data_IF_666376191424
#
_entry.id   IF_666376191424
#
_cell.length_a   1.000
_cell.length_b   1.000
_cell.length_c   1.000
_cell.angle_alpha   90.00
_cell.angle_beta   90.00
_cell.angle_gamma   90.00
#
_symmetry.space_group_name_H-M   'P 1'
#
loop_
_entity.id
_entity.type
_entity.pdbx_description
1 polymer ?
#
# COMPACT_ATOMS: atom_id res chain seq x y z
N UNK A 1 -9.73 -44.85 24.18
CA UNK A 1 -8.49 -44.51 24.29
C UNK A 1 -8.79 -43.23 24.62
N UNK A 2 -8.66 -43.06 25.28
CA UNK A 2 -8.04 -42.29 26.65
C UNK A 2 -7.93 -41.03 26.60
N UNK A 3 -8.80 -40.32 27.39
CA UNK A 3 -9.14 -38.87 27.99
C UNK A 3 -7.88 -38.86 29.14
N UNK A 4 -7.23 -38.14 28.22
CA UNK A 4 -5.58 -37.84 29.41
C UNK A 4 -5.96 -36.48 30.25
N UNK A 5 -6.92 -36.31 30.85
CA UNK A 5 -7.42 -35.88 32.17
C UNK A 5 -5.84 -35.37 32.67
N UNK A 6 -5.41 -33.58 32.45
CA UNK A 6 -4.46 -33.07 33.00
C UNK A 6 -5.23 -33.30 34.65
N UNK A 7 -3.99 -34.21 35.27
CA UNK A 7 -3.81 -34.38 36.53
C UNK A 7 -3.16 -33.11 36.80
N UNK A 8 -4.16 -32.36 37.64
CA UNK A 8 -3.89 -31.20 38.61
C UNK A 8 -3.94 -31.73 40.12
N UNK A 9 -3.61 -33.10 40.25
CA UNK A 9 -3.15 -33.27 41.81
C UNK A 9 -1.79 -32.89 41.73
N UNK A 10 -2.04 -31.37 42.26
CA UNK A 10 -1.86 -30.40 43.36
C UNK A 10 -2.80 -30.22 44.26
N UNK A 11 -1.83 -31.15 45.51
CA UNK A 11 -2.78 -31.44 46.19
C UNK A 11 -2.62 -30.02 47.35
N UNK A 12 -3.82 -29.63 47.25
CA UNK A 12 -3.43 -28.17 47.70
C UNK A 12 -4.00 -28.82 49.30
N UNK A 13 -2.98 -28.94 50.32
CA UNK A 13 -2.56 -29.20 51.44
C UNK A 13 -2.51 -27.68 52.16
N UNK A 14 -4.30 -27.64 52.03
CA UNK A 14 -4.36 -26.28 53.49
C UNK A 14 -3.51 -27.01 54.88
N UNK A 15 -2.22 -26.66 55.00
CA UNK A 15 -1.43 -26.66 56.08
C UNK A 15 -1.87 -26.37 57.62
N UNK A 16 -2.77 -25.71 57.50
CA UNK A 16 -3.51 -24.91 58.74
C UNK A 16 -5.38 -24.58 58.21
N UNK A 17 -6.60 -25.17 58.41
CA UNK A 17 -7.62 -24.23 58.00
C UNK A 17 -7.90 -22.56 58.41
N UNK A 18 -7.64 -22.26 57.45
CA UNK A 18 -7.92 -20.25 57.92
C UNK A 18 -9.02 -20.21 57.72
N UNK A 19 -9.33 -19.89 59.55
CA UNK A 19 -10.75 -19.47 60.30
C UNK A 19 -9.85 -18.13 59.90
N UNK A 20 -10.74 -17.42 59.45
CA UNK A 20 -10.86 -16.11 59.76
C UNK A 20 -10.83 -15.49 61.18
N UNK A 21 -10.15 -15.09 61.57
CA UNK A 21 -10.61 -14.52 63.26
C UNK A 21 -11.41 -13.76 62.91
N UNK A 22 -12.95 -13.80 63.58
CA UNK A 22 -14.19 -13.28 63.53
C UNK A 22 -13.72 -11.81 64.30
N UNK A 23 -13.45 -11.00 63.42
CA UNK A 23 -12.64 -9.85 63.52
C UNK A 23 -14.35 -9.12 64.25
N UNK A 24 -13.89 -8.86 65.56
CA UNK A 24 -14.75 -8.37 66.50
C UNK A 24 -14.18 -6.94 66.26
N UNK A 25 -13.51 -6.53 65.81
CA UNK A 25 -13.32 -4.63 65.49
C UNK A 25 -14.50 -4.78 65.43
N UNK A 26 -14.98 -3.24 65.64
CA UNK A 26 -16.28 -2.65 65.28
C UNK A 26 -16.17 -2.17 63.96
N UNK A 27 -16.85 -3.03 63.09
CA UNK A 27 -16.65 -2.66 61.43
C UNK A 27 -17.47 -1.45 61.71
N UNK A 28 -16.84 -0.83 61.49
CA UNK A 28 -16.93 0.71 61.15
C UNK A 28 -17.92 0.49 59.33
N UNK A 29 -18.65 0.95 59.56
CA UNK A 29 -20.66 0.83 58.46
C UNK A 29 -19.31 1.56 57.23
N UNK A 30 -19.30 0.93 56.21
CA UNK A 30 -18.88 1.62 55.23
C UNK A 30 -19.35 3.39 54.60
N UNK A 31 -18.76 4.10 55.20
CA UNK A 31 -19.18 5.33 55.04
C UNK A 31 -19.61 5.34 53.44
N UNK A 32 -20.85 5.90 53.75
CA UNK A 32 -21.81 6.00 52.50
C UNK A 32 -21.18 7.21 52.21
N UNK A 33 -20.17 7.22 51.01
CA UNK A 33 -19.90 7.83 50.22
C UNK A 33 -20.89 8.61 49.46
N UNK A 34 -21.11 10.27 49.59
CA UNK A 34 -22.26 10.81 49.16
C UNK A 34 -22.04 10.48 47.37
N UNK A 35 -23.18 10.22 46.92
CA UNK A 35 -22.47 9.90 45.67
C UNK A 35 -22.33 11.39 44.60
N UNK A 36 -21.11 11.32 44.15
CA UNK A 36 -21.01 12.32 43.90
C UNK A 36 -21.87 12.84 42.34
N UNK A 37 -22.22 14.11 42.33
CA UNK A 37 -22.77 14.52 41.29
C UNK A 37 -22.24 14.24 39.96
N UNK A 38 -20.94 14.74 39.59
CA UNK A 38 -20.17 13.95 38.24
C UNK A 38 -20.16 12.56 38.10
N UNK A 39 -20.56 11.80 38.64
CA UNK A 39 -20.10 10.13 38.61
C UNK A 39 -21.10 9.84 36.99
N UNK A 40 -20.46 8.72 35.97
CA UNK A 40 -20.88 8.41 35.22
C UNK A 40 -22.20 7.72 35.58
N UNK A 41 -23.55 7.63 35.61
CA UNK A 41 -24.33 6.62 35.61
C UNK A 41 -23.89 5.38 34.41
N UNK A 42 -24.88 3.98 34.55
CA UNK A 42 -24.41 3.17 33.45
C UNK A 42 -25.85 3.51 32.31
N UNK A 43 -26.71 3.78 32.50
CA UNK A 43 -27.63 4.53 31.66
C UNK A 43 -27.15 5.54 30.88
N UNK A 44 -25.98 6.85 31.41
CA UNK A 44 -25.19 7.46 30.74
C UNK A 44 -24.36 7.03 29.62
N UNK A 45 -23.85 6.02 30.68
CA UNK A 45 -22.30 4.92 29.50
C UNK A 45 -23.43 4.35 28.42
N UNK A 46 -24.54 3.82 28.58
CA UNK A 46 -25.47 3.39 26.92
C UNK A 46 -25.86 4.17 26.46
N UNK A 47 -26.00 5.44 26.76
CA UNK A 47 -27.07 6.35 25.98
C UNK A 47 -25.55 6.83 25.06
N UNK A 48 -24.81 7.23 25.92
CA UNK A 48 -22.79 7.82 24.91
C UNK A 48 -22.74 6.71 24.21
N UNK A 49 -22.65 5.46 24.81
CA UNK A 49 -22.34 4.41 23.25
C UNK A 49 -22.93 4.05 22.29
N UNK A 50 -24.45 4.34 22.12
CA UNK A 50 -25.61 4.16 21.67
C UNK A 50 -25.11 5.91 20.46
N UNK A 51 -25.13 7.04 21.06
CA UNK A 51 -24.98 8.00 19.97
C UNK A 51 -23.71 8.44 19.68
N UNK A 52 -22.66 7.44 19.98
CA UNK A 52 -21.59 7.30 19.41
C UNK A 52 -21.19 6.39 18.44
N UNK A 53 -21.68 5.12 18.61
CA UNK A 53 -22.16 4.27 17.17
C UNK A 53 -23.05 4.83 16.06
N UNK A 54 -24.09 5.91 16.53
CA UNK A 54 -24.60 6.47 15.42
C UNK A 54 -23.77 7.83 15.02
N UNK A 55 -22.65 7.46 15.45
CA UNK A 55 -21.51 8.71 14.68
C UNK A 55 -22.03 10.14 15.04
N UNK A 56 -22.81 10.44 16.20
CA UNK A 56 -23.03 11.51 16.30
C UNK A 56 -21.99 12.60 17.07
N UNK A 57 -21.70 14.11 16.80
CA UNK A 57 -20.50 14.59 17.29
C UNK A 57 -20.60 14.68 19.03
N UNK A 58 -19.23 15.30 19.44
CA UNK A 58 -19.43 15.34 20.65
C UNK A 58 -20.14 16.15 21.47
N UNK A 59 -20.44 17.58 20.84
CA UNK A 59 -21.16 18.33 20.96
C UNK A 59 -22.62 17.92 21.04
N UNK A 60 -23.47 17.32 20.48
CA UNK A 60 -24.62 16.39 20.11
C UNK A 60 -24.64 15.00 21.54
N UNK A 61 -24.03 14.64 21.81
CA UNK A 61 -23.57 13.81 22.79
C UNK A 61 -23.61 14.59 23.84
N UNK A 62 -22.99 15.29 24.17
CA UNK A 62 -22.55 16.54 25.73
C UNK A 62 -24.17 17.11 25.57
N UNK A 63 -24.74 17.68 24.41
CA UNK A 63 -26.26 17.89 24.55
C UNK A 63 -27.47 16.75 25.30
N UNK A 64 -27.23 15.56 24.64
CA UNK A 64 -27.97 14.93 24.80
C UNK A 64 -27.82 13.95 26.37
N UNK A 65 -27.02 13.93 26.96
CA UNK A 65 -26.37 13.76 28.39
C UNK A 65 -26.61 14.90 29.70
N UNK A 66 -26.78 16.51 28.95
CA UNK A 66 -26.37 17.45 29.61
C UNK A 66 -25.08 17.72 30.45
N UNK A 67 -24.25 16.94 29.89
CA UNK A 67 -22.45 17.08 30.35
C UNK A 67 -21.99 17.91 29.90
N UNK A 68 -20.67 18.40 30.07
CA UNK A 68 -19.58 19.23 29.25
C UNK A 68 -19.10 18.39 27.84
N UNK A 69 -18.72 18.91 27.10
CA UNK A 69 -17.90 18.33 25.57
C UNK A 69 -16.91 17.97 26.27
N UNK A 70 -16.49 19.07 27.30
CA UNK A 70 -14.57 17.91 28.29
C UNK A 70 -14.85 16.88 28.37
N UNK A 71 -16.15 16.56 29.40
CA UNK A 71 -16.75 15.52 30.20
C UNK A 71 -16.85 13.94 29.35
N UNK A 72 -17.53 14.46 28.46
CA UNK A 72 -18.13 13.61 27.39
C UNK A 72 -16.54 13.22 26.45
N UNK A 73 -15.96 14.18 26.23
CA UNK A 73 -14.77 13.18 25.45
C UNK A 73 -13.73 13.01 26.39
N UNK A 74 -13.35 12.89 27.42
CA UNK A 74 -12.89 12.05 28.55
C UNK A 74 -13.11 10.56 28.53
N UNK A 75 -14.71 10.86 28.72
CA UNK A 75 -15.35 9.64 28.88
C UNK A 75 -15.29 8.65 27.53
N UNK A 76 -15.09 8.72 26.36
CA UNK A 76 -15.29 8.10 25.17
C UNK A 76 -13.41 7.77 25.21
N UNK A 77 -12.56 8.55 25.35
CA UNK A 77 -11.20 8.13 26.22
C UNK A 77 -11.18 6.91 27.24
N UNK A 78 -11.44 7.20 28.00
CA UNK A 78 -11.85 5.99 29.30
C UNK A 78 -12.22 4.62 28.82
N UNK A 79 -13.30 4.51 27.93
CA UNK A 79 -13.87 3.68 27.30
C UNK A 79 -13.11 3.20 26.45
N UNK A 80 -12.26 3.37 25.99
CA UNK A 80 -11.58 2.84 24.88
C UNK A 80 -12.09 3.40 23.51
N UNK A 81 -13.24 4.07 23.06
CA UNK A 81 -13.81 4.30 21.94
C UNK A 81 -13.09 5.45 21.07
N UNK A 82 -12.74 4.39 19.88
CA UNK A 82 -12.34 5.22 19.02
C UNK A 82 -13.42 5.33 17.58
N UNK A 83 -13.07 6.93 16.79
CA UNK A 83 -13.29 6.66 15.22
C UNK A 83 -12.51 6.56 14.13
N UNK A 84 -13.04 6.07 12.72
CA UNK A 84 -12.04 6.06 12.06
C UNK A 84 -11.92 8.02 11.68
N UNK A 85 -12.42 8.68 11.98
CA UNK A 85 -12.17 9.89 11.44
C UNK A 85 -12.44 10.65 12.33
N UNK A 86 -11.69 11.54 12.38
CA UNK A 86 -11.71 12.69 13.51
C UNK A 86 -12.42 14.29 13.15
N UNK A 87 -12.62 14.66 11.98
CA UNK A 87 -13.54 15.35 11.36
C UNK A 87 -14.59 15.12 11.19
N UNK A 88 -15.79 15.67 11.86
CA UNK A 88 -17.51 15.38 11.52
C UNK A 88 -17.54 15.56 9.73
N UNK A 89 -18.91 14.30 10.03
CA UNK A 89 -19.38 14.48 8.33
C UNK A 89 -20.12 15.11 7.84
N UNK A 90 -20.27 15.89 6.84
CA UNK A 90 -20.75 17.12 6.68
C UNK A 90 -21.92 16.70 5.21
N UNK A 91 -23.08 17.54 4.89
CA UNK A 91 -23.99 16.53 4.49
C UNK A 91 -23.55 16.47 2.78
N UNK A 92 -22.62 17.30 2.25
CA UNK A 92 -22.26 17.35 0.94
C UNK A 92 -21.23 15.82 0.81
N UNK A 93 -20.41 15.31 1.79
CA UNK A 93 -19.56 14.58 1.85
C UNK A 93 -20.70 13.06 1.56
N UNK A 94 -21.74 12.97 2.34
CA UNK A 94 -22.76 11.98 2.33
C UNK A 94 -23.28 11.91 1.24
N UNK A 95 -23.71 13.11 0.49
CA UNK A 95 -24.78 12.99 -0.69
C UNK A 95 -23.07 12.74 -2.07
N UNK A 96 -22.32 12.52 -1.86
CA UNK A 96 -21.37 12.98 -2.84
C UNK A 96 -20.49 11.47 -2.50
N UNK A 97 -21.02 10.95 -1.38
CA UNK A 97 -20.81 9.29 -0.74
C UNK A 97 -21.61 8.48 -1.83
N UNK A 98 -23.23 8.66 -1.09
CA UNK A 98 -24.10 7.95 -2.04
C UNK A 98 -24.11 8.27 -3.66
N UNK A 99 -23.50 9.20 -4.41
CA UNK A 99 -23.61 9.28 -5.48
C UNK A 99 -22.25 8.30 -5.82
N UNK A 100 -21.72 7.86 -5.60
CA UNK A 100 -19.99 7.40 -6.22
C UNK A 100 -19.80 6.17 -5.52
N UNK A 101 -20.05 5.41 -4.60
CA UNK A 101 -19.31 4.33 -3.91
C UNK A 101 -19.83 3.47 -4.39
N UNK A 102 -20.81 3.07 -5.10
CA UNK A 102 -21.03 1.64 -6.08
C UNK A 102 -20.04 1.77 -7.44
N UNK A 103 -19.94 2.80 -8.09
CA UNK A 103 -19.64 2.88 -9.39
C UNK A 103 -17.88 3.41 -9.40
N UNK A 104 -17.25 4.43 -8.11
CA UNK A 104 -16.08 4.72 -8.37
C UNK A 104 -15.37 3.80 -7.13
N UNK A 105 -14.00 3.48 -7.26
CA UNK A 105 -12.64 2.90 -6.40
C UNK A 105 -13.12 3.57 -5.03
N UNK A 106 -13.26 2.98 -3.88
CA UNK A 106 -13.14 3.74 -2.61
C UNK A 106 -11.86 4.62 -2.23
N UNK A 107 -10.74 4.08 -2.58
CA UNK A 107 -9.89 4.88 -2.80
C UNK A 107 -9.58 6.11 -3.51
N UNK A 108 -10.08 6.37 -4.22
CA UNK A 108 -10.22 7.62 -5.48
C UNK A 108 -10.96 8.48 -4.95
N UNK A 109 -12.37 7.72 -4.30
CA UNK A 109 -13.06 9.40 -3.41
C UNK A 109 -12.56 9.26 -1.97
N UNK A 110 -12.29 8.50 -1.40
CA UNK A 110 -11.01 8.41 -0.16
C UNK A 110 -10.12 9.63 -0.54
N UNK A 111 -9.84 10.15 -1.31
CA UNK A 111 -8.08 10.93 -2.12
C UNK A 111 -9.29 12.16 -2.03
N UNK A 112 -10.35 12.25 -2.66
CA UNK A 112 -10.69 13.16 -3.19
C UNK A 112 -11.77 14.19 -1.86
N UNK A 113 -12.19 13.09 -0.71
CA UNK A 113 -12.81 13.85 -0.08
C UNK A 113 -11.77 14.10 1.07
N UNK A 114 -10.29 13.69 0.88
CA UNK A 114 -8.96 13.79 2.05
C UNK A 114 -9.69 12.82 3.25
N UNK A 115 -10.30 11.75 3.18
CA UNK A 115 -10.44 10.93 4.21
C UNK A 115 -9.83 9.57 4.51
N UNK A 116 -9.71 9.07 5.40
CA UNK A 116 -8.94 7.28 5.52
C UNK A 116 -10.16 6.42 4.29
N UNK A 117 -9.95 5.49 4.05
CA UNK A 117 -10.62 4.05 3.32
C UNK A 117 -11.79 3.53 4.26
N UNK A 118 -11.45 3.37 5.12
CA UNK A 118 -11.41 3.07 6.33
C UNK A 118 -13.13 4.03 7.26
N UNK A 119 -12.96 5.47 6.75
CA UNK A 119 -13.94 6.04 7.61
C UNK A 119 -14.81 5.89 6.11
N UNK A 120 -14.73 5.86 4.72
CA UNK A 120 -15.66 5.96 4.04
C UNK A 120 -16.40 4.65 4.33
N UNK A 121 -16.04 3.55 4.57
CA UNK A 121 -16.32 1.91 5.03
C UNK A 121 -17.39 2.29 5.69
N UNK A 122 -16.97 2.70 6.88
CA UNK A 122 -17.92 3.13 8.47
C UNK A 122 -19.00 3.95 7.95
N UNK A 123 -18.77 5.02 7.58
CA UNK A 123 -19.93 6.00 7.02
C UNK A 123 -21.05 5.14 6.11
N UNK A 124 -20.24 4.83 5.18
CA UNK A 124 -21.44 4.31 4.06
C UNK A 124 -22.11 2.96 4.49
N UNK A 125 -21.98 2.23 5.86
CA UNK A 125 -22.63 1.58 6.25
C UNK A 125 -23.71 2.13 7.18
N UNK A 126 -23.06 3.25 7.57
CA UNK A 126 -23.93 4.25 8.77
C UNK A 126 -25.20 4.82 7.56
N UNK A 127 -24.86 4.71 5.87
CA UNK A 127 -25.82 5.79 5.50
C UNK A 127 -26.46 4.38 4.31
N UNK A 128 -26.38 3.16 5.18
CA UNK A 128 -26.71 1.81 4.17
C UNK A 128 -26.32 2.32 2.76
N UNK A 129 -25.49 2.38 2.76
CA UNK A 129 -25.07 2.33 1.42
C UNK A 129 -23.85 1.05 0.68
N UNK A 130 -23.72 0.53 2.03
CA UNK A 130 -22.60 -0.60 1.94
C UNK A 130 -23.63 -1.91 1.22
N UNK A 131 -23.56 -3.21 0.75
CA UNK A 131 -24.01 -4.26 0.56
C UNK A 131 -24.55 -4.77 1.82
N UNK A 132 -25.76 -5.37 2.00
CA UNK A 132 -25.64 -6.22 3.16
C UNK A 132 -24.81 -7.21 3.97
N UNK A 133 -24.18 -6.99 4.67
CA UNK A 133 -23.41 -8.10 4.95
C UNK A 133 -23.63 -9.69 5.20
N UNK A 134 -22.54 -10.74 4.35
CA UNK A 134 -22.83 -12.00 4.13
C UNK A 134 -23.58 -12.50 5.75
N UNK A 135 -24.26 -13.27 5.37
CA UNK A 135 -25.55 -14.09 6.11
C UNK A 135 -24.57 -14.33 7.23
N UNK A 136 -25.68 -14.73 8.48
CA UNK A 136 -24.83 -15.43 9.54
C UNK A 136 -24.06 -16.25 9.39
N UNK A 137 -23.12 -16.90 10.27
CA UNK A 137 -22.61 -18.10 9.95
C UNK A 137 -23.61 -19.40 10.42
N UNK A 138 -24.00 -19.79 9.91
CA UNK A 138 -25.03 -21.49 10.22
C UNK A 138 -24.54 -22.30 11.06
N UNK A 139 -24.80 -23.19 12.08
CA UNK A 139 -24.67 -24.20 13.16
C UNK A 139 -23.45 -25.54 12.23
N UNK A 140 -24.07 -25.59 10.80
CA UNK A 140 -23.47 -26.78 9.91
C UNK A 140 -21.68 -26.15 9.57
N UNK A 141 -21.66 -24.65 9.50
CA UNK A 141 -20.45 -24.02 8.51
C UNK A 141 -19.65 -23.73 9.83
N UNK A 142 -20.03 -23.27 11.58
CA UNK A 142 -19.14 -24.00 12.40
C UNK A 142 -18.54 -24.51 12.82
N UNK A 143 -19.23 -26.07 12.48
CA UNK A 143 -19.40 -27.48 12.97
C UNK A 143 -18.34 -27.63 11.95
N UNK A 144 -18.12 -27.44 10.75
CA UNK A 144 -16.80 -27.71 9.63
C UNK A 144 -16.02 -26.82 9.66
N UNK A 145 -15.85 -25.56 10.61
CA UNK A 145 -14.40 -24.97 10.81
C UNK A 145 -13.77 -25.68 12.04
N UNK A 146 -14.86 -26.09 13.26
CA UNK A 146 -14.26 -26.87 14.42
C UNK A 146 -13.70 -28.45 13.91
N UNK A 147 -14.27 -28.83 13.44
CA UNK A 147 -13.63 -30.00 12.66
C UNK A 147 -12.17 -29.98 12.16
N UNK A 148 -12.69 -28.94 10.66
CA UNK A 148 -11.28 -28.78 9.99
C UNK A 148 -10.20 -28.28 10.47
N UNK A 149 -10.25 -27.24 11.16
CA UNK A 149 -9.06 -26.80 12.27
C UNK A 149 -8.50 -27.67 13.09
N UNK A 150 -9.57 -28.78 13.52
CA UNK A 150 -9.15 -29.52 14.67
C UNK A 150 -8.21 -30.79 13.58
N UNK A 151 -8.51 -31.41 12.96
CA UNK A 151 -7.70 -31.84 11.40
C UNK A 151 -6.46 -31.50 10.88
N UNK A 152 -6.26 -29.68 10.94
CA UNK A 152 -5.38 -28.98 10.58
C UNK A 152 -5.69 -29.02 9.07
N UNK A 153 -6.85 -28.85 8.64
CA UNK A 153 -7.10 -28.12 6.88
C UNK A 153 -6.79 -27.24 6.91
N UNK A 154 -6.26 -27.17 5.42
CA UNK A 154 -5.92 -25.99 4.98
C UNK A 154 -7.08 -24.80 5.30
N UNK A 155 -6.72 -23.62 5.74
CA UNK A 155 -8.01 -22.66 5.79
C UNK A 155 -8.76 -22.55 4.72
N UNK A 156 -8.10 -22.38 3.34
CA UNK A 156 -8.82 -21.82 2.16
C UNK A 156 -9.14 -23.12 1.24
N UNK A 157 -9.14 -24.34 2.04
CA UNK A 157 -10.23 -25.49 1.67
C UNK A 157 -11.39 -25.52 2.49
N UNK A 158 -11.33 -25.31 3.85
CA UNK A 158 -12.64 -25.11 4.36
C UNK A 158 -13.65 -23.62 4.32
N UNK A 159 -12.79 -22.57 3.45
CA UNK A 159 -13.08 -21.44 2.87
C UNK A 159 -14.13 -21.98 1.92
N UNK A 160 -13.41 -22.25 0.83
CA UNK A 160 -14.21 -23.11 -0.06
C UNK A 160 -15.26 -24.33 -0.39
N UNK A 161 -15.01 -25.28 0.84
CA UNK A 161 -15.95 -25.87 1.09
C UNK A 161 -17.37 -25.42 1.67
N UNK A 162 -17.37 -24.25 2.32
CA UNK A 162 -18.53 -23.62 3.40
C UNK A 162 -18.62 -22.61 2.33
N UNK A 163 -18.18 -21.89 1.27
CA UNK A 163 -18.51 -20.69 0.12
C UNK A 163 -17.82 -19.63 0.97
N UNK A 164 -17.14 -19.55 1.57
CA UNK A 164 -16.76 -18.34 2.17
C UNK A 164 -15.75 -17.56 2.13
N UNK A 165 -15.82 -16.30 1.98
CA UNK A 165 -14.27 -15.69 2.31
C UNK A 165 -13.28 -16.20 2.88
N UNK A 166 -12.25 -16.44 2.34
CA UNK A 166 -11.28 -16.83 3.12
C UNK A 166 -10.75 -16.01 4.60
N UNK A 167 -10.84 -14.52 4.47
CA UNK A 167 -10.79 -13.80 5.49
C UNK A 167 -12.04 -13.90 7.07
N UNK A 168 -13.47 -13.76 6.20
CA UNK A 168 -14.32 -14.06 7.02
C UNK A 168 -13.79 -15.77 7.71
N UNK A 169 -13.66 -16.53 7.41
CA UNK A 169 -13.24 -17.85 7.83
C UNK A 169 -12.39 -17.82 9.28
N UNK A 170 -11.36 -17.02 9.17
CA UNK A 170 -10.62 -16.49 9.68
C UNK A 170 -11.08 -15.66 10.95
N UNK A 171 -11.89 -15.20 10.72
CA UNK A 171 -12.46 -13.55 11.65
C UNK A 171 -13.59 -14.64 12.57
N UNK A 172 -14.40 -15.87 11.92
CA UNK A 172 -15.53 -16.74 12.23
C UNK A 172 -14.81 -17.59 13.29
N UNK A 173 -13.45 -18.38 13.00
CA UNK A 173 -12.71 -19.19 13.77
C UNK A 173 -12.09 -18.42 14.93
N UNK A 174 -11.20 -16.86 15.09
CA UNK A 174 -11.23 -16.09 15.99
C UNK A 174 -12.40 -16.03 16.86
N UNK A 175 -13.60 -15.45 16.43
CA UNK A 175 -14.88 -15.35 17.79
C UNK A 175 -14.92 -16.74 18.12
N UNK A 176 -14.75 -18.14 17.78
CA UNK A 176 -15.22 -19.10 18.22
C UNK A 176 -13.87 -19.91 19.19
N UNK A 177 -13.11 -18.89 19.11
CA UNK A 177 -11.90 -19.85 19.75
C UNK A 177 -10.92 -20.49 18.98
N UNK A 178 -11.07 -21.16 17.70
CA UNK A 178 -10.65 -21.82 17.36
C UNK A 178 -8.96 -21.90 16.97
N UNK A 179 -8.28 -22.81 17.58
CA UNK A 179 -6.69 -22.85 16.88
C UNK A 179 -6.34 -23.99 15.93
N UNK A 180 -5.82 -23.69 14.80
CA UNK A 180 -5.61 -24.23 14.01
C UNK A 180 -4.61 -25.60 14.15
N UNK A 181 -4.64 -27.09 14.48
CA UNK A 181 -4.07 -28.15 14.60
C UNK A 181 -2.62 -27.65 14.11
N UNK A 182 -1.79 -26.57 13.13
CA UNK A 182 -0.60 -26.66 12.53
C UNK A 182 -0.02 -25.36 13.63
N UNK A 183 -1.07 -24.88 14.65
CA UNK A 183 -0.23 -24.16 15.21
C UNK A 183 -0.51 -24.16 16.77
N UNK A 184 0.17 -25.35 17.22
CA UNK A 184 -0.76 -25.42 18.44
C UNK A 184 0.66 -24.81 19.49
N UNK A 185 0.36 -24.32 21.04
CA UNK A 185 1.33 -23.43 22.01
C UNK A 185 2.30 -24.18 22.68
N UNK A 186 2.48 -25.80 22.42
CA UNK A 186 2.82 -26.80 23.31
C UNK A 186 4.16 -26.99 22.69
N UNK A 187 5.06 -25.57 22.74
CA UNK A 187 6.50 -25.84 22.34
C UNK A 187 7.47 -27.11 23.24
N UNK A 188 7.89 -27.48 22.79
CA UNK A 188 8.60 -28.74 23.50
C UNK A 188 10.50 -27.65 23.44
N UNK A 189 10.78 -28.11 24.82
CA UNK A 189 11.90 -27.95 24.81
C UNK A 189 13.40 -28.88 23.37
N UNK A 190 12.74 -29.99 23.52
CA UNK A 190 13.62 -30.96 22.55
C UNK A 190 13.21 -30.80 20.91
N UNK A 191 12.46 -29.89 20.73
CA UNK A 191 11.51 -29.70 19.76
C UNK A 191 12.24 -28.36 18.96
N UNK A 192 12.25 -27.21 20.15
CA UNK A 192 13.13 -25.90 19.99
C UNK A 192 14.65 -26.29 19.64
N UNK A 193 15.14 -27.24 20.31
CA UNK A 193 16.99 -27.63 20.76
C UNK A 193 16.96 -28.29 19.09
N UNK A 194 16.18 -28.94 18.62
CA UNK A 194 15.94 -29.20 17.58
C UNK A 194 16.12 -28.35 16.35
N UNK A 195 15.02 -27.44 16.56
CA UNK A 195 14.55 -26.76 15.26
C UNK A 195 15.59 -25.53 15.13
N UNK A 196 16.30 -25.09 16.75
CA UNK A 196 17.86 -24.34 16.34
C UNK A 196 18.92 -25.03 15.60
N UNK A 197 19.11 -26.19 15.89
CA UNK A 197 20.30 -27.10 15.56
C UNK A 197 20.19 -26.78 13.95
N UNK A 198 18.86 -27.58 13.28
CA UNK A 198 18.65 -27.17 11.92
C UNK A 198 18.67 -25.96 10.93
N UNK A 199 17.98 -25.10 11.99
CA UNK A 199 17.89 -23.71 11.70
C UNK A 199 19.60 -23.01 11.78
N UNK A 200 20.92 -23.35 12.37
CA UNK A 200 22.16 -22.92 12.31
C UNK A 200 22.91 -23.61 10.83
N UNK A 201 22.22 -24.77 10.47
CA UNK A 201 22.67 -25.05 8.86
C UNK A 201 22.16 -24.37 8.15
N UNK A 202 21.25 -23.00 8.22
CA UNK A 202 20.99 -22.04 6.99
C UNK A 202 19.98 -22.84 6.11
N UNK A 203 19.67 -24.36 6.62
CA UNK A 203 17.73 -24.61 6.07
C UNK A 203 16.78 -23.59 6.16
N UNK A 204 16.27 -23.16 5.09
CA UNK A 204 14.67 -22.50 5.19
C UNK A 204 13.73 -23.09 6.33
N UNK A 205 13.04 -22.23 7.09
CA UNK A 205 11.71 -22.75 8.03
C UNK A 205 10.88 -23.38 7.37
N UNK A 206 10.58 -23.54 6.21
CA UNK A 206 9.81 -24.93 5.72
C UNK A 206 10.49 -26.10 5.60
N UNK A 207 11.31 -26.21 5.51
CA UNK A 207 12.88 -27.32 5.48
C UNK A 207 12.40 -27.81 6.61
N UNK A 208 12.80 -27.08 7.51
CA UNK A 208 12.96 -27.23 9.63
C UNK A 208 11.62 -27.83 9.88
N UNK A 209 10.31 -27.04 9.58
CA UNK A 209 9.38 -27.36 9.88
C UNK A 209 8.93 -29.50 9.42
N UNK A 210 9.63 -29.20 8.15
CA UNK A 210 8.85 -30.65 7.49
C UNK A 210 10.02 -31.89 7.80
N UNK A 211 11.03 -31.40 8.29
CA UNK A 211 11.91 -32.07 9.10
C UNK A 211 11.97 -32.46 10.60
N UNK A 212 11.59 -31.85 11.13
CA UNK A 212 10.47 -31.64 12.72
C UNK A 212 9.61 -32.41 12.44
N UNK A 213 8.83 -32.77 11.37
CA UNK A 213 7.29 -33.59 11.38
C UNK A 213 7.67 -34.85 10.99
N UNK A 214 8.80 -35.37 10.05
CA UNK A 214 9.52 -36.46 10.03
C UNK A 214 10.07 -37.07 11.36
N UNK A 215 10.18 -36.06 12.13
CA UNK A 215 11.05 -36.82 13.17
C UNK A 215 10.39 -36.84 14.46
N UNK A 216 9.04 -36.65 14.05
CA UNK A 216 7.81 -37.31 15.28
C UNK A 216 7.43 -35.87 15.88
N UNK A 217 8.05 -34.76 15.78
CA UNK A 217 7.37 -33.71 16.49
C UNK A 217 5.72 -32.72 15.62
N UNK A 218 5.07 -32.17 16.50
CA UNK A 218 3.90 -31.89 16.20
C UNK A 218 4.44 -30.74 14.70
N UNK A 219 3.48 -30.88 13.93
CA UNK A 219 3.37 -29.98 12.17
C UNK A 219 3.14 -28.33 13.02
N UNK A 220 4.48 -28.03 12.78
CA UNK A 220 4.21 -26.68 12.68
C UNK A 220 4.04 -25.38 11.48
N UNK A 221 3.55 -24.18 11.77
CA UNK A 221 3.36 -23.49 10.73
C UNK A 221 4.95 -23.22 10.45
N UNK A 222 5.67 -22.53 9.34
CA UNK A 222 7.11 -22.15 9.01
C UNK A 222 7.23 -21.18 10.05
N UNK A 223 6.17 -20.00 10.12
CA UNK A 223 6.40 -18.51 10.49
C UNK A 223 5.96 -18.72 12.10
N UNK A 224 5.11 -19.31 12.55
CA UNK A 224 5.18 -19.31 14.13
C UNK A 224 6.44 -20.35 14.26
N UNK A 225 7.12 -21.51 13.43
CA UNK A 225 8.61 -21.60 13.96
C UNK A 225 9.22 -20.54 13.77
N UNK A 226 9.44 -19.52 12.51
CA UNK A 226 10.39 -18.38 13.03
C UNK A 226 9.89 -17.33 13.83
N UNK A 227 9.05 -17.15 14.32
CA UNK A 227 8.48 -16.33 15.16
C UNK A 227 9.37 -16.69 16.81
N UNK A 228 9.12 -18.13 17.07
CA UNK A 228 9.78 -18.78 18.12
C UNK A 228 11.04 -18.95 17.94
N UNK A 229 11.41 -19.10 17.09
CA UNK A 229 13.13 -19.23 17.17
C UNK A 229 13.72 -18.04 17.12
N UNK A 230 13.12 -16.52 17.07
CA UNK A 230 13.59 -15.28 17.18
C UNK A 230 13.38 -14.98 18.57
N UNK A 231 12.65 -15.44 19.45
CA UNK A 231 12.01 -15.22 21.02
C UNK A 231 13.14 -16.35 21.89
N UNK A 232 13.67 -17.37 21.15
CA UNK A 232 15.17 -18.00 21.47
C UNK A 232 16.54 -17.33 21.19
N UNK A 233 16.37 -16.29 20.58
CA UNK A 233 17.87 -15.68 19.95
C UNK A 233 18.12 -15.95 18.94
N UNK A 234 17.58 -16.68 18.09
CA UNK A 234 18.23 -17.05 16.40
C UNK A 234 17.48 -16.30 15.30
N UNK A 235 18.07 -15.51 14.29
CA UNK A 235 17.78 -14.74 13.47
C UNK A 235 18.18 -14.63 12.40
N UNK A 236 18.02 -15.29 11.28
CA UNK A 236 18.90 -15.33 9.83
C UNK A 236 18.31 -13.87 9.19
N UNK A 237 20.05 -12.85 9.79
CA UNK A 237 20.52 -12.03 9.48
C UNK A 237 19.79 -10.35 9.83
N UNK A 238 18.64 -10.97 10.37
CA UNK A 238 18.43 -9.55 11.26
C UNK A 238 18.42 -9.67 12.83
N UNK A 239 19.83 -9.08 13.39
CA UNK A 239 20.05 -9.37 14.58
C UNK A 239 21.26 -10.14 15.14
N UNK A 240 21.57 -11.44 13.60
CA UNK A 240 23.08 -11.98 14.05
C UNK A 240 24.38 -11.48 14.32
N UNK A 241 25.09 -10.87 14.51
CA UNK A 241 25.65 -10.13 15.61
C UNK A 241 27.12 -10.65 14.41
N UNK A 242 27.70 -9.31 13.85
CA UNK A 242 28.60 -9.77 13.40
C UNK A 242 29.74 -9.73 13.71
N UNK A 243 31.09 -10.99 13.57
CA UNK A 243 32.21 -11.17 14.08
C UNK A 243 33.52 -10.73 13.07
N UNK A 244 34.66 -10.65 13.95
CA UNK A 244 35.90 -9.90 13.25
C UNK A 244 36.24 -10.51 12.09
N UNK A 245 35.72 -11.64 11.86
CA UNK A 245 36.29 -12.34 10.74
C UNK A 245 35.09 -11.60 9.55
N UNK A 246 34.13 -11.46 9.59
CA UNK A 246 33.20 -11.31 8.52
C UNK A 246 32.98 -9.72 8.33
N UNK A 247 33.79 -9.17 9.47
CA UNK A 247 34.12 -7.52 9.09
C UNK A 247 35.36 -7.42 8.45
N UNK A 248 36.46 -8.27 8.40
CA UNK A 248 37.35 -8.53 8.04
C UNK A 248 37.11 -8.70 6.37
N UNK A 249 36.41 -9.67 6.25
CA UNK A 249 35.65 -9.91 4.32
C UNK A 249 35.19 -8.81 3.90
N UNK A 250 34.46 -8.18 4.63
CA UNK A 250 33.79 -7.00 4.15
C UNK A 250 34.78 -5.92 3.79
N UNK A 251 35.45 -6.19 4.77
CA UNK A 251 36.66 -4.33 4.38
C UNK A 251 37.77 -5.36 3.10
N UNK A 252 37.84 -6.38 3.18
CA UNK A 252 38.57 -6.76 2.06
C UNK A 252 37.96 -6.71 0.72
N UNK A 253 36.48 -7.36 0.73
CA UNK A 253 35.81 -6.79 -0.58
C UNK A 253 35.40 -5.44 -0.90
N UNK A 254 35.70 -4.85 -0.04
CA UNK A 254 35.86 -2.96 -0.08
C UNK A 254 36.83 -2.37 -0.75
N UNK A 255 38.02 -2.51 -0.45
CA UNK A 255 39.22 -2.65 -0.73
C UNK A 255 39.71 -2.89 -1.74
N UNK A 256 39.47 -4.49 -2.15
CA UNK A 256 39.80 -5.18 -3.64
C UNK A 256 39.12 -5.02 -4.40
N UNK A 257 37.70 -3.92 -4.24
CA UNK A 257 36.57 -3.45 -5.25
C UNK A 257 35.90 -5.00 -5.67
N UNK A 258 36.16 -6.31 -5.01
CA UNK A 258 35.31 -7.19 -5.11
C UNK A 258 33.61 -7.44 -5.31
N UNK A 259 33.24 -8.48 -6.61
CA UNK A 259 31.26 -8.07 -6.32
C UNK A 259 31.18 -8.64 -4.97
N UNK A 260 30.30 -7.62 -4.18
CA UNK A 260 29.33 -8.26 -3.05
C UNK A 260 28.47 -9.35 -3.42
N UNK A 261 28.51 -9.80 -4.44
CA UNK A 261 27.25 -11.03 -4.72
C UNK A 261 27.64 -12.05 -4.05
N UNK A 262 29.07 -12.68 -4.67
CA UNK A 262 29.65 -13.96 -3.60
C UNK A 262 30.09 -13.50 -2.47
N UNK A 263 30.43 -12.57 -1.55
CA UNK A 263 30.40 -12.24 -0.76
C UNK A 263 29.15 -12.35 0.50
N UNK A 264 28.02 -11.92 -0.34
CA UNK A 264 27.02 -12.12 0.65
C UNK A 264 26.31 -13.82 0.56
N UNK A 265 26.03 -14.79 -0.43
CA UNK A 265 26.51 -15.88 -0.56
C UNK A 265 26.99 -16.48 0.26
N UNK A 266 28.56 -16.30 0.22
CA UNK A 266 29.33 -16.82 1.76
C UNK A 266 29.08 -16.72 3.14
N UNK A 267 28.35 -14.92 3.28
CA UNK A 267 28.03 -14.81 4.24
C UNK A 267 26.79 -15.46 5.38
N UNK A 268 26.44 -15.61 4.25
CA UNK A 268 24.46 -16.08 4.13
C UNK A 268 23.79 -15.02 4.90
N UNK A 269 24.37 -13.70 4.16
CA UNK A 269 23.34 -12.03 5.21
C UNK A 269 22.63 -11.52 4.35
N UNK A 270 21.89 -11.45 4.23
CA UNK A 270 20.87 -10.49 3.68
C UNK A 270 21.96 -9.07 3.02
N UNK A 271 21.24 -9.13 1.37
CA UNK A 271 21.85 -7.33 0.67
C UNK A 271 21.96 -6.32 1.92
N UNK A 272 20.70 -6.00 2.48
CA UNK A 272 20.35 -5.25 3.67
C UNK A 272 21.18 -5.10 4.81
N UNK A 273 21.39 -6.07 5.38
CA UNK A 273 22.55 -6.59 5.94
C UNK A 273 24.00 -6.20 6.18
N UNK A 274 24.07 -6.68 4.90
CA UNK A 274 25.51 -6.01 4.37
C UNK A 274 26.17 -4.79 4.29
N UNK A 275 24.54 -4.40 3.74
CA UNK A 275 25.01 -2.53 3.87
C UNK A 275 25.04 -1.71 5.05
N UNK A 276 23.82 -1.93 5.73
CA UNK A 276 24.05 -1.74 6.91
C UNK A 276 25.13 -1.87 7.73
N UNK A 277 25.85 -2.76 7.59
CA UNK A 277 27.44 -2.84 8.46
C UNK A 277 28.27 -2.65 8.13
N UNK A 278 28.34 -2.29 6.16
CA UNK A 278 29.36 -1.44 5.58
C UNK A 278 29.15 -0.11 6.40
N UNK A 279 28.29 0.76 6.43
CA UNK A 279 27.81 1.83 6.91
C UNK A 279 27.91 2.13 8.21
N UNK A 280 28.10 1.15 9.08
CA UNK A 280 28.70 1.25 10.63
C UNK A 280 30.37 0.95 10.42
N UNK A 281 30.79 0.24 9.61
CA UNK A 281 32.46 0.60 9.55
C UNK A 281 33.15 1.62 8.65
N UNK A 282 32.43 2.57 8.09
CA UNK A 282 32.93 3.42 7.65
C UNK A 282 33.49 3.29 6.00
N UNK A 283 32.64 1.94 5.33
CA UNK A 283 33.23 1.76 4.36
C UNK A 283 32.06 2.46 3.13
N UNK A 284 31.06 2.83 3.22
CA UNK A 284 30.33 3.73 2.41
C UNK A 284 31.17 4.68 1.59
N UNK A 285 31.20 4.56 0.05
CA UNK A 285 31.69 5.54 -0.61
C UNK A 285 33.62 5.30 -0.72
N UNK A 286 34.14 4.02 0.25
CA UNK A 286 35.53 3.80 -0.19
C UNK A 286 35.79 2.63 -1.29
N UNK A 287 34.55 1.92 -1.63
CA UNK A 287 34.99 1.53 -2.67
C UNK A 287 35.20 1.69 -4.05
N UNK A 288 36.31 1.14 -4.51
CA UNK A 288 37.26 1.25 -6.02
C UNK A 288 36.30 1.86 -6.94
N UNK A 289 35.30 1.32 -6.94
CA UNK A 289 34.36 1.70 -7.79
C UNK A 289 32.73 2.03 -7.03
N UNK A 290 33.26 3.57 -6.25
CA UNK A 290 32.18 4.17 -6.20
C UNK A 290 30.83 4.04 -6.29
N UNK A 291 30.34 4.29 -7.45
CA UNK A 291 29.18 4.50 -8.16
C UNK A 291 28.46 3.31 -8.11
N UNK A 292 29.56 2.13 -8.06
CA UNK A 292 29.16 0.77 -8.11
C UNK A 292 28.88 -0.26 -8.86
N UNK A 293 28.47 -1.83 -9.01
CA UNK A 293 28.92 -2.53 -9.93
C UNK A 293 27.29 -2.51 -10.84
N UNK A 294 26.26 -1.88 -10.79
CA UNK A 294 25.24 -1.54 -11.00
C UNK A 294 24.99 -0.56 -11.70
N UNK A 295 25.12 0.74 -11.10
CA UNK A 295 25.40 1.92 -12.11
C UNK A 295 26.64 2.02 -13.21
N UNK A 296 26.34 2.25 -14.31
CA UNK A 296 26.89 2.40 -15.68
C UNK A 296 28.45 3.23 -15.13
N UNK A 297 29.23 3.22 -16.27
CA UNK A 297 30.33 4.19 -16.11
C UNK A 297 30.19 5.58 -15.84
N UNK A 298 31.08 6.19 -15.00
CA UNK A 298 30.70 7.78 -15.04
C UNK A 298 29.83 8.71 -15.57
N UNK A 299 28.98 9.82 -15.14
CA UNK A 299 28.67 10.13 -16.55
C UNK A 299 29.74 11.26 -16.99
N UNK A 300 30.41 11.61 -17.96
CA UNK A 300 31.65 12.53 -18.16
C UNK A 300 30.77 13.92 -18.87
N UNK A 301 31.44 15.27 -18.44
CA UNK A 301 30.88 16.69 -18.99
C UNK A 301 30.38 16.66 -20.26
N UNK A 302 31.33 15.54 -21.31
CA UNK A 302 30.74 15.68 -22.37
C UNK A 302 29.81 14.79 -23.20
N UNK A 303 29.47 13.82 -22.24
CA UNK A 303 28.36 13.31 -22.78
C UNK A 303 27.14 13.54 -22.16
N UNK A 304 26.61 14.53 -20.52
CA UNK A 304 26.05 15.17 -20.63
C UNK A 304 26.03 16.29 -21.62
N UNK A 305 26.32 17.05 -22.30
CA UNK A 305 26.83 18.06 -23.13
C UNK A 305 25.64 17.39 -24.62
N UNK A 306 26.52 16.39 -24.74
CA UNK A 306 25.52 15.88 -26.24
C UNK A 306 24.06 14.91 -25.61
N UNK A 307 23.67 14.62 -24.09
CA UNK A 307 22.42 14.45 -23.67
C UNK A 307 21.54 15.67 -24.12
N UNK A 308 22.23 16.90 -23.54
CA UNK A 308 21.26 18.15 -22.92
C UNK A 308 20.89 18.63 -24.85
N UNK A 309 22.30 18.54 -25.79
CA UNK A 309 21.60 18.79 -26.74
C UNK A 309 21.06 17.69 -28.05
N UNK A 310 20.83 16.48 -27.58
CA UNK A 310 20.09 15.56 -28.54
C UNK A 310 18.85 15.47 -27.79
N UNK A 311 18.75 15.16 -26.18
CA UNK A 311 17.46 14.57 -25.64
C UNK A 311 16.50 15.44 -26.18
N UNK A 312 15.03 14.30 -26.75
CA UNK A 312 13.91 14.84 -27.19
C UNK A 312 14.31 15.16 -28.28
N UNK A 313 15.85 15.77 -29.57
CA UNK A 313 15.68 15.68 -30.82
C UNK A 313 15.86 14.38 -31.41
N UNK A 314 16.65 13.45 -30.96
CA UNK A 314 16.69 12.34 -31.53
C UNK A 314 16.29 11.14 -31.16
N UNK A 315 15.77 10.02 -31.12
CA UNK A 315 15.81 8.98 -30.50
C UNK A 315 16.32 8.26 -29.44
N UNK A 316 15.86 8.36 -28.21
CA UNK A 316 16.59 8.17 -26.86
C UNK A 316 17.06 6.56 -26.94
N UNK A 317 17.11 5.56 -28.06
CA UNK A 317 17.59 4.53 -28.22
C UNK A 317 19.36 5.00 -29.46
N UNK A 318 18.87 5.71 -29.72
CA UNK A 318 20.26 5.74 -31.16
C UNK A 318 21.36 7.05 -29.62
N UNK A 319 20.93 8.14 -29.00
CA UNK A 319 21.44 8.28 -28.32
C UNK A 319 22.22 7.43 -27.28
N UNK A 320 21.41 6.43 -26.54
CA UNK A 320 22.13 5.40 -25.54
C UNK A 320 23.09 4.47 -26.76
N UNK A 321 22.88 4.04 -27.90
CA UNK A 321 24.16 3.23 -28.34
C UNK A 321 25.20 4.11 -28.60
N UNK A 322 24.84 5.43 -29.42
CA UNK A 322 26.28 6.63 -29.32
C UNK A 322 26.88 6.63 -28.31
N UNK A 323 26.10 6.80 -26.81
CA UNK A 323 26.91 6.92 -25.82
C UNK A 323 27.51 5.76 -25.26
N UNK A 324 27.23 4.25 -25.98
CA UNK A 324 27.54 3.17 -25.19
C UNK A 324 26.72 2.75 -23.85
N UNK A 325 25.72 3.13 -23.42
CA UNK A 325 24.61 3.48 -22.17
C UNK A 325 23.59 2.31 -22.65
N UNK A 326 22.84 1.84 -21.43
CA UNK A 326 21.34 1.36 -21.54
C UNK A 326 21.19 2.57 -21.40
N UNK A 327 19.62 2.23 -22.13
CA UNK A 327 18.66 3.66 -22.56
C UNK A 327 17.91 3.91 -21.21
N UNK A 328 18.01 2.57 -19.99
CA UNK A 328 17.14 3.22 -19.02
C UNK A 328 18.23 4.24 -18.19
N UNK A 329 19.35 3.94 -18.50
CA UNK A 329 20.39 4.91 -18.16
C UNK A 329 21.00 6.06 -18.32
N UNK A 330 20.52 6.06 -19.96
CA UNK A 330 20.04 7.85 -20.50
C UNK A 330 18.76 8.67 -20.04
N UNK A 331 17.27 7.79 -19.60
CA UNK A 331 15.99 8.19 -19.33
C UNK A 331 16.37 8.95 -17.45
N UNK A 332 17.26 8.15 -16.99
CA UNK A 332 17.35 8.20 -15.35
C UNK A 332 18.27 9.46 -15.22
N UNK A 333 19.20 9.71 -16.03
CA UNK A 333 20.44 10.34 -16.63
C UNK A 333 19.69 11.93 -16.86
N UNK A 334 18.89 11.80 -17.75
CA UNK A 334 17.69 12.79 -18.55
C UNK A 334 16.88 13.62 -17.30
N UNK A 335 16.11 12.77 -16.87
CA UNK A 335 15.57 13.50 -15.69
C UNK A 335 16.48 13.79 -14.34
N UNK A 336 17.35 13.60 -13.93
CA UNK A 336 18.14 14.28 -13.09
C UNK A 336 19.24 15.76 -13.52
N UNK A 337 18.83 15.74 -14.49
CA UNK A 337 19.17 16.72 -15.59
C UNK A 337 18.00 17.36 -15.77
N UNK A 338 16.72 17.60 -15.65
CA UNK A 338 15.82 17.85 -15.60
C UNK A 338 15.36 18.58 -17.14
N UNK A 339 15.79 17.40 -18.01
CA UNK A 339 15.89 16.85 -19.13
C UNK A 339 13.86 16.40 -19.35
N UNK A 340 13.15 17.55 -20.56
CA UNK A 340 12.00 17.24 -20.52
C UNK A 340 12.13 16.45 -21.53
N UNK A 341 11.24 15.44 -22.27
CA UNK A 341 11.52 14.82 -23.58
C UNK A 341 10.75 15.90 -24.75
N UNK A 342 10.99 16.05 -25.83
CA UNK A 342 10.30 17.26 -26.73
C UNK A 342 8.95 17.24 -26.96
N UNK A 343 8.31 16.13 -26.58
CA UNK A 343 7.10 16.58 -27.07
C UNK A 343 5.89 16.43 -25.56
N UNK A 344 6.97 17.34 -24.26
CA UNK A 344 6.23 17.18 -23.30
C UNK A 344 6.08 18.91 -23.10
N UNK A 345 6.89 19.65 -23.76
CA UNK A 345 7.08 20.61 -23.81
C UNK A 345 5.54 21.82 -24.15
N UNK A 346 5.54 22.94 -23.40
CA UNK A 346 4.15 23.34 -23.10
C UNK A 346 4.10 23.68 -24.75
N UNK A 347 2.78 24.13 -24.93
CA UNK A 347 2.44 25.04 -26.24
C UNK A 347 2.38 26.22 -26.33
N UNK A 348 3.10 26.45 -27.49
CA UNK A 348 2.75 28.39 -27.87
C UNK A 348 1.52 28.39 -28.01
N UNK A 349 1.01 29.69 -27.92
CA UNK A 349 -0.08 30.11 -29.21
C UNK A 349 -0.44 30.31 -30.44
N UNK A 350 1.21 30.07 -31.08
CA UNK A 350 1.45 29.84 -32.41
C UNK A 350 0.51 28.12 -32.88
N UNK A 351 1.24 27.29 -31.71
CA UNK A 351 0.65 25.85 -32.03
C UNK A 351 -0.64 26.00 -32.00
N UNK A 352 -0.95 26.26 -30.55
CA UNK A 352 -2.97 27.09 -30.80
C UNK A 352 -3.52 27.46 -32.02
N UNK A 353 -3.09 28.03 -32.40
CA UNK A 353 -3.71 28.75 -33.83
C UNK A 353 -3.83 27.89 -34.72
N UNK A 354 -2.35 26.79 -34.98
CA UNK A 354 -2.34 25.80 -36.05
C UNK A 354 -2.94 25.05 -36.03
N UNK A 355 -3.25 23.91 -34.27
CA UNK A 355 -4.35 23.63 -34.29
C UNK A 355 -5.61 24.02 -34.67
N UNK A 356 -6.11 25.34 -33.82
CA UNK A 356 -7.68 25.53 -34.60
C UNK A 356 -7.73 25.91 -36.15
N UNK A 357 -6.93 26.03 -36.59
CA UNK A 357 -6.95 26.31 -37.99
C UNK A 357 -6.88 25.24 -38.98
N UNK A 358 -5.98 24.26 -38.32
CA UNK A 358 -6.51 22.66 -39.06
C UNK A 358 -7.61 22.21 -38.77
N UNK A 359 -8.29 22.37 -37.61
CA UNK A 359 -9.38 21.68 -37.14
C UNK A 359 -10.16 22.33 -37.85
N UNK A 360 -10.52 23.61 -38.03
CA UNK A 360 -12.00 24.21 -38.93
C UNK A 360 -11.36 23.71 -40.77
N UNK A 361 -10.03 23.85 -41.12
CA UNK A 361 -9.91 23.61 -42.56
C UNK A 361 -10.08 22.75 -43.26
N UNK A 362 -10.26 21.37 -41.95
CA UNK A 362 -10.11 20.23 -42.25
C UNK A 362 -8.46 19.36 -42.54
N UNK A 363 -7.77 19.82 -42.15
CA UNK A 363 -6.14 18.98 -42.02
C UNK A 363 -6.25 18.12 -40.97
N UNK A 364 -5.55 17.12 -41.44
CA UNK A 364 -5.42 15.70 -40.23
C UNK A 364 -4.73 15.93 -39.63
N UNK A 365 -4.69 15.51 -38.24
CA UNK A 365 -3.81 15.36 -36.81
C UNK A 365 -2.67 15.05 -36.97
N UNK A 366 -2.34 14.00 -37.52
CA UNK A 366 -1.23 13.51 -38.08
C UNK A 366 -0.56 14.52 -38.84
N UNK A 367 -0.90 15.05 -39.82
CA UNK A 367 -0.08 15.75 -40.61
C UNK A 367 0.37 17.43 -39.78
N UNK A 368 -0.45 17.38 -38.86
CA UNK A 368 -0.43 18.65 -37.74
C UNK A 368 0.85 18.07 -36.72
N UNK A 369 0.83 17.05 -36.62
CA UNK A 369 1.47 16.18 -35.75
C UNK A 369 2.78 16.35 -36.18
N UNK A 370 2.85 15.89 -37.56
CA UNK A 370 4.30 16.37 -38.27
C UNK A 370 4.95 17.58 -38.25
N UNK A 371 3.78 18.41 -38.94
CA UNK A 371 4.47 19.75 -38.99
C UNK A 371 4.96 20.77 -37.55
N UNK A 372 4.03 20.12 -36.25
CA UNK A 372 4.95 20.51 -35.01
C UNK A 372 5.74 19.96 -34.18
N UNK A 373 6.17 18.97 -35.19
CA UNK A 373 7.06 18.01 -34.75
C UNK A 373 7.33 16.86 -33.37
N UNK A 374 5.57 17.10 -32.84
CA UNK A 374 5.32 16.18 -32.03
C UNK A 374 4.30 15.02 -31.96
N UNK A 375 4.26 14.01 -31.01
CA UNK A 375 3.20 13.15 -31.28
C UNK A 375 1.86 13.32 -31.20
N UNK A 376 1.31 12.35 -32.39
CA UNK A 376 -0.54 12.64 -32.64
C UNK A 376 -1.27 12.63 -31.48
N UNK A 377 -0.97 11.82 -30.59
CA UNK A 377 -1.73 11.92 -29.30
C UNK A 377 -1.70 12.29 -28.33
N UNK A 378 -0.33 13.77 -28.18
CA UNK A 378 -0.12 14.76 -27.83
C UNK A 378 -1.31 15.57 -28.02
N UNK A 379 -1.00 15.83 -29.82
CA UNK A 379 -1.94 16.79 -30.38
C UNK A 379 -3.72 16.26 -30.13
N UNK A 380 -3.93 15.35 -30.30
CA UNK A 380 -5.05 14.85 -29.83
C UNK A 380 -5.36 15.53 -28.33
N UNK A 381 -4.99 15.06 -27.13
CA UNK A 381 -5.23 15.61 -26.02
C UNK A 381 -4.95 17.07 -25.77
N UNK A 382 -4.07 17.50 -26.62
CA UNK A 382 -4.42 19.38 -25.82
C UNK A 382 -5.26 19.62 -27.03
N UNK A 383 -5.67 19.58 -28.26
CA UNK A 383 -6.51 19.80 -29.27
C UNK A 383 -7.89 19.73 -28.06
N UNK A 384 -8.38 18.25 -27.60
CA UNK A 384 -9.44 18.52 -26.79
C UNK A 384 -9.83 19.12 -25.79
N UNK A 385 -8.58 19.03 -25.10
CA UNK A 385 -8.41 20.54 -23.95
C UNK A 385 -8.71 21.97 -24.31
N UNK A 386 -8.58 22.59 -25.49
CA UNK A 386 -8.73 23.82 -26.48
C UNK A 386 -10.18 23.54 -26.80
N UNK A 387 -10.78 22.96 -26.85
CA UNK A 387 -12.27 22.68 -27.90
C UNK A 387 -11.81 22.05 -29.55
N UNK A 388 -10.78 21.63 -29.76
CA UNK A 388 -11.00 21.68 -31.17
C UNK A 388 -10.70 19.64 -31.17
N UNK A 389 -11.65 18.72 -30.89
CA UNK A 389 -11.28 17.40 -31.01
C UNK A 389 -11.50 16.98 -32.42
N UNK A 390 -10.56 15.96 -32.96
CA UNK A 390 -10.47 16.22 -34.39
C UNK A 390 -10.98 14.60 -34.88
N UNK A 391 -12.20 14.05 -34.25
CA UNK A 391 -12.96 13.21 -33.85
C UNK A 391 -14.22 13.44 -34.07
N UNK A 392 -14.68 14.99 -33.24
CA UNK A 392 -16.13 15.36 -32.78
C UNK A 392 -16.41 15.50 -34.16
N UNK A 393 -18.19 14.59 -34.31
CA UNK A 393 -19.09 14.96 -35.36
C UNK A 393 -19.10 16.16 -35.42
N UNK A 394 -19.15 17.38 -34.74
CA UNK A 394 -19.42 18.57 -35.51
C UNK A 394 -18.59 19.56 -35.47
N UNK A 395 -17.26 18.39 -36.23
CA UNK A 395 -15.82 19.70 -36.78
C UNK A 395 -16.65 20.13 -38.46
N UNK A 396 -15.99 21.15 -38.77
CA UNK A 396 -16.63 22.34 -40.01
C UNK A 396 -16.29 21.71 -41.21
N UNK A 397 -15.14 21.25 -41.42
CA UNK A 397 -14.83 20.48 -42.40
C UNK A 397 -14.10 18.93 -41.86
N UNK A 398 -14.23 17.98 -42.60
CA UNK A 398 -13.21 16.70 -42.50
C UNK A 398 -12.72 16.88 -43.98
N UNK A 399 -10.99 16.70 -43.91
CA UNK A 399 -10.21 16.41 -44.90
C UNK A 399 -10.38 15.49 -45.72
N UNK A 400 -10.07 15.33 -47.08
CA UNK A 400 -10.17 14.71 -47.87
C UNK A 400 -9.80 13.07 -47.55
N UNK A 401 -10.31 11.84 -48.25
CA UNK A 401 -9.95 10.68 -47.49
C UNK A 401 -9.16 9.99 -48.54
N UNK A 402 -8.23 10.51 -49.49
CA UNK A 402 -7.66 10.26 -50.40
C UNK A 402 -6.20 9.75 -49.51
N UNK A 403 -4.98 8.78 -50.96
CA UNK A 403 -4.10 8.43 -50.58
C UNK A 403 -3.00 9.50 -49.49
N UNK A 404 -1.99 9.16 -48.75
CA UNK A 404 -1.64 10.10 -48.05
C UNK A 404 -0.10 10.69 -49.06
N UNK A 405 0.39 9.82 -50.03
CA UNK A 405 1.70 9.59 -50.47
C UNK A 405 1.62 11.33 -51.44
N UNK A 406 0.37 11.57 -51.97
CA UNK A 406 0.45 12.48 -52.98
C UNK A 406 0.01 14.20 -52.14
N UNK A 407 0.37 14.48 -51.29
CA UNK A 407 0.00 15.57 -50.24
C UNK A 407 1.53 16.78 -50.26
N UNK A 408 0.98 17.62 -50.28
CA UNK A 408 2.34 18.83 -50.05
C UNK A 408 2.51 18.65 -48.54
N UNK A 409 3.58 19.11 -48.25
CA UNK A 409 4.20 18.68 -46.72
C UNK A 409 3.43 20.12 -46.04
N UNK A 410 3.05 19.85 -44.89
CA UNK A 410 1.86 20.66 -43.88
C UNK A 410 2.96 21.12 -43.18
N UNK A 411 3.69 22.15 -43.48
CA UNK A 411 4.43 23.42 -42.18
C UNK A 411 3.73 24.24 -41.23
N UNK A 412 4.28 24.24 -39.99
CA UNK A 412 3.36 24.69 -39.36
C UNK A 412 3.32 26.52 -39.64
N UNK A 413 4.11 27.35 -40.55
CA UNK A 413 3.91 28.46 -41.51
C UNK A 413 2.63 28.38 -42.31
N UNK A 414 2.25 27.18 -42.86
CA UNK A 414 1.09 26.98 -44.05
C UNK A 414 0.21 26.85 -43.02
N UNK A 415 -0.21 26.32 -41.92
CA UNK A 415 -1.14 26.32 -41.08
C UNK A 415 -1.07 27.41 -40.47
N UNK A 416 -0.66 28.13 -40.17
CA UNK A 416 -0.75 30.07 -39.92
C UNK A 416 -1.65 30.51 -41.23
N UNK A 417 -1.21 30.10 -41.80
CA UNK A 417 -1.34 30.88 -43.51
C UNK A 417 -3.20 30.64 -43.68
N UNK A 418 -3.19 29.35 -42.94
CA UNK A 418 -5.07 29.34 -43.46
C UNK A 418 -6.61 30.19 -43.11
N UNK A 419 -6.11 31.05 -42.01
CA UNK A 419 -6.83 31.56 -41.02
C UNK A 419 -6.52 33.20 -42.04
N UNK A 420 -5.51 33.33 -42.86
CA UNK A 420 -5.31 34.28 -44.14
C UNK A 420 -6.30 34.86 -44.98
N UNK A 421 -6.03 33.32 -45.59
CA UNK A 421 -6.99 32.90 -46.74
C UNK A 421 -8.27 33.45 -46.24
N UNK A 422 -8.77 33.10 -45.59
CA UNK A 422 -10.13 32.53 -45.17
C UNK A 422 -11.00 34.52 -45.17
N UNK A 423 -9.94 35.36 -44.67
CA UNK A 423 -10.37 36.41 -44.69
C UNK A 423 -10.48 37.40 -46.36
N UNK A 424 -9.60 36.61 -46.69
CA UNK A 424 -9.41 37.33 -48.67
C UNK A 424 -10.48 37.10 -49.23
N UNK A 425 -11.04 35.58 -48.92
CA UNK A 425 -12.13 35.09 -49.51
C UNK A 425 -13.93 35.63 -49.07
N UNK A 426 -13.87 36.05 -47.72
CA UNK A 426 -14.27 37.03 -47.13
C UNK A 426 -14.94 38.05 -47.90
N UNK A 427 -14.09 38.91 -47.87
CA UNK A 427 -14.18 40.34 -48.07
C UNK A 427 -14.53 40.16 -50.08
N UNK A 428 -13.83 39.24 -50.83
CA UNK A 428 -14.49 39.19 -52.13
C UNK A 428 -15.50 38.82 -52.60
N UNK A 429 -16.52 37.96 -51.48
CA UNK A 429 -18.04 38.11 -51.30
C UNK A 429 -18.99 38.96 -51.41
N UNK A 430 -18.47 39.87 -50.41
CA UNK A 430 -19.25 41.12 -49.78
C UNK A 430 -19.44 42.63 -51.31
N UNK A 431 -18.56 41.89 -52.51
CA UNK A 431 -18.36 43.12 -53.56
C UNK A 431 -18.72 42.74 -55.11
N UNK A 432 -20.06 41.66 -54.72
CA UNK A 432 -21.08 41.40 -55.80
C UNK A 432 -22.26 41.29 -55.97
#
# INVERSE_FOLDING_TARGET
MTQTSFDLDADIVELAPFIPERDIGATTPLVELAFRADAWLPDEVQRLRAAFAEDWTIDEIALLLGRSRASVATRIHDLGLRRNSRRSWIAWEDEELARCYAQEPTATLAARLGRGVSALYARAQLLGLSEPGSPPYSGWEDAQLCVGYEKGVPVAQIASLIGRPFAGVISRASALGLRHACQPDDWSDAEMARALALAATGAPYVAIARALASEGFPVRNSRSLGQRLRKLGYGRGWGRPWNTEEDELLRHAYTSGASLTPLRDRLGRSPHSIRWRAEALGLRGTHVRRDGFRQGPVWTSGEEARLQADYGKVPTRDIAKDLGRGVRAVLYHANRLGLVHGFMRAFSADEDSAIRNAWTHGVSMVDVAQALGRDPAVIGKHAARIGCRFNDPARPSRGPRTRRANRTSVTLQSLLALNAAAAVDADQSIAA
#
